data_IF_360974743385
#
_entry.id   IF_360974743385
#
_cell.length_a   1.000
_cell.length_b   1.000
_cell.length_c   1.000
_cell.angle_alpha   90.00
_cell.angle_beta   90.00
_cell.angle_gamma   90.00
#
_symmetry.space_group_name_H-M   'P 1'
#
loop_
_entity.id
_entity.type
_entity.pdbx_description
1 polymer ?
#
# COMPACT_ATOMS: atom_id res chain seq x y z
N UNK A 1 -15.41 10.17 15.38
CA UNK A 1 -16.12 10.84 16.76
C UNK A 1 -17.49 11.00 15.87
N UNK A 2 -17.53 12.38 15.15
CA UNK A 2 -18.44 12.99 14.19
C UNK A 2 -19.03 11.41 12.91
N UNK A 3 -18.22 10.95 12.28
CA UNK A 3 -18.64 9.99 11.46
C UNK A 3 -19.25 8.72 12.62
N UNK A 4 -18.74 8.65 13.46
CA UNK A 4 -19.83 7.91 14.30
C UNK A 4 -21.21 8.16 14.56
N UNK A 5 -21.61 9.35 14.61
CA UNK A 5 -22.76 9.70 14.39
C UNK A 5 -23.65 10.08 13.06
N UNK A 6 -22.96 10.22 12.19
CA UNK A 6 -23.46 9.95 11.02
C UNK A 6 -24.01 8.58 10.71
N UNK A 7 -22.89 7.33 10.82
CA UNK A 7 -23.44 6.44 10.93
C UNK A 7 -24.85 5.93 11.63
N UNK A 8 -25.07 6.46 12.82
CA UNK A 8 -25.67 6.23 14.40
C UNK A 8 -27.43 6.39 13.24
N UNK A 9 -27.06 7.87 13.12
CA UNK A 9 -27.96 8.79 12.00
C UNK A 9 -28.57 7.98 11.09
N UNK A 10 -27.86 7.17 10.22
CA UNK A 10 -28.20 6.56 8.78
C UNK A 10 -28.90 5.68 9.49
N UNK A 11 -28.89 4.88 10.60
CA UNK A 11 -29.52 3.30 10.86
C UNK A 11 -30.79 3.84 11.70
N UNK A 12 -30.85 5.53 12.06
CA UNK A 12 -32.02 5.74 12.75
C UNK A 12 -32.94 6.12 11.79
N UNK A 13 -32.43 6.61 10.44
CA UNK A 13 -33.10 6.83 9.37
C UNK A 13 -33.84 5.55 8.44
N UNK A 14 -32.83 4.65 8.90
CA UNK A 14 -33.63 3.23 8.38
C UNK A 14 -34.44 2.91 8.75
N UNK A 15 -34.69 3.14 9.83
CA UNK A 15 -35.64 3.32 11.21
C UNK A 15 -35.25 1.15 11.52
N UNK A 16 -34.14 0.98 11.77
CA UNK A 16 -33.58 -0.19 11.94
C UNK A 16 -32.46 -0.37 13.33
N UNK A 17 -32.93 -0.81 14.65
CA UNK A 17 -32.04 -0.64 15.52
C UNK A 17 -30.57 -2.15 15.10
N UNK A 18 -30.61 -2.80 14.54
CA UNK A 18 -29.87 -3.93 14.63
C UNK A 18 -28.98 -3.52 14.02
N UNK A 19 -29.07 -2.63 12.20
CA UNK A 19 -28.11 -1.29 11.62
C UNK A 19 -27.49 -0.68 12.78
N UNK A 20 -27.49 -0.28 13.88
CA UNK A 20 -26.99 1.10 14.59
C UNK A 20 -25.49 0.30 14.79
N UNK A 21 -25.21 -0.64 15.64
CA UNK A 21 -23.93 -0.89 15.55
C UNK A 21 -23.32 -1.11 14.73
N UNK A 22 -23.49 -1.83 13.39
CA UNK A 22 -23.08 -2.29 11.94
C UNK A 22 -22.33 -0.74 12.06
N UNK A 23 -23.66 0.61 11.52
CA UNK A 23 -23.01 1.06 11.12
C UNK A 23 -22.13 2.47 11.78
N UNK A 24 -22.14 1.98 13.32
CA UNK A 24 -21.42 2.87 14.19
C UNK A 24 -19.94 1.98 13.98
N UNK A 25 -19.98 0.73 13.78
CA UNK A 25 -18.40 0.18 13.65
C UNK A 25 -18.05 0.19 12.47
N UNK A 26 -18.77 0.29 11.31
CA UNK A 26 -18.15 0.75 10.12
C UNK A 26 -17.78 2.04 9.87
N UNK A 27 -18.69 3.19 10.20
CA UNK A 27 -17.67 4.67 9.94
C UNK A 27 -16.66 4.89 10.87
N UNK A 28 -16.61 4.07 12.29
CA UNK A 28 -15.37 4.35 13.07
C UNK A 28 -14.38 3.62 12.55
N UNK A 29 -14.35 2.69 11.66
CA UNK A 29 -13.15 2.00 11.27
C UNK A 29 -12.80 2.57 9.77
N UNK A 30 -13.82 3.22 9.57
CA UNK A 30 -13.28 4.02 7.79
C UNK A 30 -12.23 4.91 7.98
N UNK A 31 -12.17 6.08 8.77
CA UNK A 31 -10.68 6.18 8.59
C UNK A 31 -9.60 5.87 8.79
N UNK A 32 -9.66 4.87 9.63
CA UNK A 32 -8.06 3.36 10.06
C UNK A 32 -8.39 2.94 8.79
N UNK A 33 -9.09 2.26 8.30
CA UNK A 33 -9.04 2.03 6.41
C UNK A 33 -8.11 2.60 5.95
N UNK A 34 -9.06 3.56 5.74
CA UNK A 34 -8.21 5.38 4.62
C UNK A 34 -6.78 5.40 4.85
N UNK A 35 -6.45 5.58 6.18
CA UNK A 35 -4.72 5.68 6.53
C UNK A 35 -4.33 4.68 5.86
N UNK A 36 -4.75 3.37 6.13
CA UNK A 36 -3.57 1.85 5.77
C UNK A 36 -3.67 1.59 4.43
N UNK A 37 -5.31 2.34 3.55
CA UNK A 37 -4.74 2.32 2.16
C UNK A 37 -3.53 3.21 1.74
N UNK A 38 -3.83 4.78 2.36
CA UNK A 38 -2.86 5.36 1.84
C UNK A 38 -1.09 5.01 1.87
N UNK A 39 -0.96 4.53 3.34
CA UNK A 39 0.05 3.98 3.69
C UNK A 39 0.31 2.65 2.64
N UNK A 40 -0.38 2.07 2.62
CA UNK A 40 0.39 0.63 1.21
C UNK A 40 0.36 1.12 0.05
N UNK A 41 -0.29 2.69 -0.35
CA UNK A 41 -0.09 2.84 -1.87
C UNK A 41 1.17 3.67 -2.00
N UNK A 42 1.59 4.35 -1.11
CA UNK A 42 2.80 4.78 -0.63
C UNK A 42 3.93 3.43 -0.63
N UNK A 43 4.00 3.01 0.26
CA UNK A 43 4.98 1.70 0.39
C UNK A 43 5.27 0.90 -0.95
N UNK A 44 3.93 0.87 -1.92
CA UNK A 44 4.14 0.05 -3.38
C UNK A 44 5.13 1.25 -4.16
N UNK A 45 4.45 2.37 -4.17
CA UNK A 45 5.17 3.68 -4.89
C UNK A 45 6.50 3.53 -4.56
N UNK A 46 6.79 3.79 -3.44
CA UNK A 46 8.28 3.13 -2.94
C UNK A 46 9.02 2.08 -3.53
N UNK A 47 8.54 1.19 -3.42
CA UNK A 47 9.20 -0.20 -3.74
C UNK A 47 9.27 0.02 -5.53
N UNK A 48 8.09 0.25 -6.01
CA UNK A 48 8.45 0.28 -7.40
C UNK A 48 9.56 1.50 -8.20
N UNK A 49 9.34 2.60 -7.31
CA UNK A 49 10.57 3.54 -7.61
C UNK A 49 11.86 3.31 -7.01
N UNK A 50 12.07 2.71 -6.18
CA UNK A 50 13.83 1.84 -5.83
C UNK A 50 14.08 1.00 -6.85
N UNK A 51 13.25 0.02 -7.32
CA UNK A 51 13.42 -1.14 -7.74
C UNK A 51 14.41 -0.58 -9.52
N UNK A 52 13.39 0.48 -9.91
CA UNK A 52 14.08 1.35 -11.48
C UNK A 52 15.02 2.54 -10.51
N UNK A 53 14.94 3.01 -9.75
CA UNK A 53 16.36 3.88 -9.32
C UNK A 53 17.56 3.09 -8.99
N UNK A 54 17.30 2.25 -8.23
CA UNK A 54 18.57 1.22 -7.92
C UNK A 54 19.25 1.07 -9.08
N UNK A 55 18.42 0.50 -10.00
CA UNK A 55 18.66 -0.47 -11.37
C UNK A 55 19.50 0.41 -12.18
N UNK A 56 18.62 1.70 -12.12
CA UNK A 56 19.72 2.47 -13.31
C UNK A 56 21.12 3.12 -12.80
N UNK A 57 20.92 3.47 -11.17
CA UNK A 57 22.35 4.44 -10.92
C UNK A 57 23.47 2.74 -10.57
N UNK A 58 23.10 1.42 -10.51
CA UNK A 58 23.80 0.43 -10.70
C UNK A 58 24.51 0.40 -11.98
N UNK A 59 23.19 0.39 -12.81
CA UNK A 59 24.35 0.49 -14.82
C UNK A 59 24.79 1.52 -14.96
N UNK A 60 24.68 2.66 -14.47
CA UNK A 60 25.54 3.84 -15.12
C UNK A 60 26.72 3.72 -13.51
N UNK A 61 26.89 3.04 -12.67
CA UNK A 61 27.81 2.55 -11.95
C UNK A 61 28.75 1.75 -12.48
N UNK A 62 28.03 0.70 -12.53
CA UNK A 62 28.73 -0.35 -13.53
C UNK A 62 29.92 0.36 -14.48
N UNK A 63 29.47 1.21 -15.13
CA UNK A 63 29.84 1.48 -16.72
C UNK A 63 31.13 2.41 -15.97
N UNK A 64 30.78 3.49 -15.24
CA UNK A 64 31.76 4.94 -14.88
C UNK A 64 32.64 4.39 -13.62
N UNK A 65 32.67 3.56 -12.91
CA UNK A 65 33.08 3.48 -11.40
C UNK A 65 32.82 4.62 -10.73
N UNK A 66 31.87 5.23 -11.20
CA UNK A 66 31.79 7.18 -10.28
C UNK A 66 30.33 6.68 -10.05
N UNK A 67 30.23 6.96 -8.48
CA UNK A 67 28.76 6.77 -7.59
C UNK A 67 28.27 8.29 -7.88
N UNK A 68 29.05 9.35 -7.44
CA UNK A 68 28.45 10.71 -8.02
C UNK A 68 28.02 10.96 -9.14
N UNK A 69 28.86 10.90 -9.98
CA UNK A 69 28.46 10.78 -11.72
C UNK A 69 27.04 9.83 -12.35
N UNK A 70 27.19 8.73 -11.61
CA UNK A 70 25.80 7.77 -11.82
C UNK A 70 24.69 8.17 -11.24
N UNK A 71 24.60 9.49 -10.10
CA UNK A 71 23.49 9.55 -9.41
C UNK A 71 23.55 10.50 -10.22
N UNK A 72 24.05 11.64 -10.64
CA UNK A 72 24.13 13.21 -11.12
C UNK A 72 22.89 12.72 -12.86
N UNK A 73 23.56 11.64 -13.35
CA UNK A 73 23.10 11.48 -14.47
C UNK A 73 21.92 11.21 -14.81
N UNK A 74 21.19 10.25 -13.36
CA UNK A 74 19.75 9.54 -13.00
C UNK A 74 19.31 10.47 -12.57
N UNK A 75 19.22 11.43 -11.69
CA UNK A 75 18.95 12.19 -11.17
C UNK A 75 17.43 12.71 -11.27
N UNK A 76 17.09 13.03 -13.13
CA UNK A 76 16.25 13.81 -13.46
C UNK A 76 15.19 12.76 -13.68
N UNK A 77 15.72 11.44 -13.85
CA UNK A 77 14.57 10.53 -13.94
C UNK A 77 13.81 9.60 -12.89
N UNK A 78 14.85 10.03 -11.47
CA UNK A 78 14.32 9.62 -10.17
C UNK A 78 13.02 10.52 -9.75
N UNK A 79 11.56 9.64 -9.28
CA UNK A 79 10.88 10.27 -8.41
C UNK A 79 10.50 10.67 -6.91
N UNK A 80 9.83 11.19 -6.90
CA UNK A 80 9.03 11.15 -5.13
C UNK A 80 9.03 9.82 -4.87
N UNK A 81 9.31 9.30 -3.45
CA UNK A 81 9.78 9.82 -3.00
C UNK A 81 11.14 9.76 -2.81
N UNK A 82 12.16 9.13 -3.69
CA UNK A 82 13.54 8.62 -3.54
C UNK A 82 13.95 10.35 -4.45
N UNK A 83 13.62 11.14 -5.08
CA UNK A 83 14.62 11.91 -5.42
C UNK A 83 15.17 12.76 -4.00
N UNK A 84 14.63 12.97 -2.63
CA UNK A 84 14.72 13.94 -2.21
C UNK A 84 16.06 13.37 -1.31
N UNK A 85 16.24 12.26 -1.35
CA UNK A 85 17.41 11.59 -0.52
C UNK A 85 18.41 11.16 -1.50
N UNK A 86 18.68 11.08 -3.05
CA UNK A 86 19.79 11.08 -3.87
C UNK A 86 20.02 12.24 -4.53
N UNK A 87 19.17 13.77 -4.28
CA UNK A 87 19.39 15.07 -4.60
C UNK A 87 20.25 15.35 -2.63
N UNK A 88 19.91 15.06 -1.71
CA UNK A 88 21.14 15.16 -0.65
C UNK A 88 21.83 14.59 -0.57
N UNK A 89 21.85 13.48 -1.05
CA UNK A 89 23.31 12.92 -1.28
C UNK A 89 24.33 13.56 -1.98
N UNK A 90 24.08 14.06 -3.13
CA UNK A 90 24.87 14.76 -4.48
C UNK A 90 24.98 16.49 -3.66
N UNK A 91 24.22 17.02 -2.97
CA UNK A 91 24.05 17.93 -2.30
C UNK A 91 25.49 18.30 -1.16
N UNK A 92 25.31 16.81 -0.52
CA UNK A 92 26.30 16.67 0.60
C UNK A 92 27.56 16.45 0.22
N UNK A 93 27.88 15.41 -0.87
CA UNK A 93 29.15 15.48 -2.00
C UNK A 93 29.54 16.29 -2.39
N UNK A 94 28.80 16.94 -3.31
CA UNK A 94 29.34 18.55 -3.90
C UNK A 94 29.85 19.65 -3.25
N UNK A 95 29.06 19.76 -1.82
CA UNK A 95 28.80 21.66 -1.35
C UNK A 95 29.52 21.15 0.24
N UNK A 96 29.20 19.55 0.85
CA UNK A 96 29.67 19.84 2.73
C UNK A 96 31.07 19.02 2.93
N UNK A 97 31.18 17.90 1.98
CA UNK A 97 32.30 16.82 2.44
C UNK A 97 32.51 16.14 1.39
N UNK A 98 33.92 16.05 0.77
CA UNK A 98 34.17 14.97 -0.48
C UNK A 98 34.14 13.59 0.43
N UNK A 99 33.55 12.94 1.27
CA UNK A 99 33.49 12.02 2.15
C UNK A 99 32.23 11.01 1.65
N UNK A 100 32.32 10.35 0.32
CA UNK A 100 31.48 9.43 0.13
C UNK A 100 31.01 8.49 0.97
N UNK A 101 31.82 8.10 1.27
CA UNK A 101 31.60 6.65 2.45
C UNK A 101 30.20 7.19 3.77
N UNK A 102 31.23 8.41 4.60
CA UNK A 102 29.75 9.46 5.07
C UNK A 102 28.41 9.75 4.36
N UNK A 103 28.83 10.28 3.37
CA UNK A 103 27.52 10.54 2.55
C UNK A 103 26.72 9.33 1.98
N UNK A 104 27.25 7.98 1.73
CA UNK A 104 26.56 6.66 1.52
C UNK A 104 25.79 6.54 2.51
N UNK A 105 26.49 5.86 3.83
CA UNK A 105 25.88 5.73 4.96
C UNK A 105 24.58 6.68 5.49
N UNK A 106 24.71 7.71 5.24
CA UNK A 106 23.60 9.40 5.99
C UNK A 106 22.41 8.85 4.94
N UNK A 107 22.65 8.48 3.30
CA UNK A 107 21.71 8.26 2.92
C UNK A 107 21.04 6.96 3.32
N UNK A 108 21.40 5.60 3.84
CA UNK A 108 21.09 4.51 3.88
C UNK A 108 19.99 4.89 5.13
N UNK A 109 20.41 6.15 6.30
CA UNK A 109 19.31 5.71 7.45
C UNK A 109 17.97 6.78 6.75
N UNK A 110 18.07 7.09 5.81
CA UNK A 110 16.97 8.19 5.16
C UNK A 110 15.77 7.03 5.03
N UNK A 111 16.28 5.66 4.92
CA UNK A 111 15.13 4.67 4.45
C UNK A 111 14.87 3.54 5.25
N UNK A 112 13.93 3.28 5.41
CA UNK A 112 14.20 1.81 6.68
C UNK A 112 14.03 0.37 5.53
N UNK A 113 13.87 0.85 4.36
CA UNK A 113 13.85 -0.54 3.32
C UNK A 113 15.56 -1.41 3.66
N UNK A 114 15.48 -2.35 4.33
CA UNK A 114 16.49 -3.52 4.16
C UNK A 114 17.49 -3.66 2.81
N UNK A 115 16.55 -3.97 1.73
CA UNK A 115 17.51 -3.94 0.93
C UNK A 115 18.17 -2.33 -0.19
N UNK A 116 17.38 -1.12 0.16
CA UNK A 116 17.93 -0.34 0.10
C UNK A 116 19.34 0.38 0.86
N UNK A 117 19.40 -0.45 2.51
CA UNK A 117 20.38 -0.35 2.84
C UNK A 117 21.69 -1.40 2.57
N UNK A 118 21.38 -2.73 2.24
CA UNK A 118 22.17 -3.29 1.70
C UNK A 118 23.05 -3.17 0.06
N UNK A 119 22.15 -2.72 -0.49
CA UNK A 119 23.25 -1.79 -1.56
C UNK A 119 23.47 -0.19 -1.42
N UNK A 120 23.02 0.18 -0.55
CA UNK A 120 24.32 0.87 -0.03
C UNK A 120 25.48 0.47 0.37
N UNK A 121 25.27 -0.43 1.38
CA UNK A 121 26.85 -0.83 2.04
C UNK A 121 27.37 -1.50 1.48
N UNK A 122 26.71 -1.88 0.24
CA UNK A 122 27.63 -2.59 -1.26
C UNK A 122 28.14 -1.60 -1.64
N UNK A 123 27.76 -0.51 -1.91
CA UNK A 123 28.38 0.57 -2.46
C UNK A 123 29.72 1.24 -1.86
N UNK A 124 29.64 1.39 -0.59
CA UNK A 124 30.37 1.63 0.52
C UNK A 124 31.47 0.70 0.30
N UNK A 125 31.55 -0.40 0.20
CA UNK A 125 32.43 -1.59 0.06
C UNK A 125 33.45 -1.51 -1.24
N UNK A 126 31.74 -1.19 -2.41
CA UNK A 126 33.22 -0.68 -3.80
C UNK A 126 33.83 0.56 -3.81
N UNK A 127 34.14 1.21 -3.06
CA UNK A 127 34.74 2.83 -2.48
C UNK A 127 35.94 2.15 -2.08
N UNK A 128 36.06 0.91 -1.15
CA UNK A 128 37.32 0.46 -1.04
C UNK A 128 38.07 -0.88 -1.96
N UNK A 129 37.22 -1.45 -2.46
CA UNK A 129 37.77 -2.37 -3.11
C UNK A 129 36.54 -2.57 -4.85
N UNK A 130 36.92 -2.26 -5.84
CA UNK A 130 35.89 -1.69 -7.23
C UNK A 130 35.77 -3.34 -7.27
N UNK A 131 36.42 -4.61 -7.44
CA UNK A 131 36.20 -5.72 -7.83
C UNK A 131 34.46 -5.83 -7.42
N UNK A 132 34.37 -5.72 -6.10
CA UNK A 132 33.13 -5.95 -5.54
C UNK A 132 31.76 -5.29 -6.15
N UNK A 133 31.83 -4.82 -7.18
CA UNK A 133 30.57 -4.19 -8.34
C UNK A 133 29.54 -4.98 -8.57
N UNK A 134 30.17 -6.27 -9.13
CA UNK A 134 29.34 -7.20 -9.47
C UNK A 134 28.27 -7.46 -8.18
N UNK A 135 28.80 -7.44 -6.87
CA UNK A 135 27.73 -7.58 -5.83
C UNK A 135 26.68 -7.19 -5.92
N UNK A 136 26.65 -5.36 -6.67
CA UNK A 136 25.64 -4.79 -6.50
C UNK A 136 24.42 -5.78 -7.33
N UNK A 137 24.55 -6.43 -8.71
CA UNK A 137 23.30 -6.59 -9.34
C UNK A 137 22.70 -7.71 -8.85
N UNK A 138 23.09 -8.74 -8.09
CA UNK A 138 22.31 -9.47 -6.90
C UNK A 138 21.21 -8.81 -6.16
N UNK A 139 21.65 -8.04 -5.94
CA UNK A 139 21.02 -7.07 -4.97
C UNK A 139 19.79 -6.27 -5.73
N UNK A 140 19.91 -5.65 -6.57
CA UNK A 140 19.08 -5.04 -7.49
C UNK A 140 17.88 -5.98 -8.05
N UNK A 141 18.43 -7.35 -8.52
CA UNK A 141 17.91 -8.36 -8.95
C UNK A 141 16.76 -8.54 -7.88
N UNK A 142 17.01 -9.00 -6.47
CA UNK A 142 15.84 -9.20 -5.38
C UNK A 142 14.88 -8.29 -5.15
N UNK A 143 15.07 -6.96 -5.95
CA UNK A 143 14.63 -6.25 -6.32
C UNK A 143 13.15 -6.28 -7.01
N UNK A 144 13.47 -7.18 -7.81
CA UNK A 144 12.64 -6.76 -9.58
C UNK A 144 11.82 -8.35 -8.83
N UNK A 145 12.85 -9.39 -8.34
CA UNK A 145 11.48 -10.40 -7.82
C UNK A 145 10.65 -10.25 -7.11
N UNK A 146 10.85 -9.56 -5.96
CA UNK A 146 9.88 -9.18 -4.76
C UNK A 146 8.54 -8.25 -5.67
N UNK A 147 9.42 -7.05 -6.43
CA UNK A 147 8.56 -6.60 -6.86
C UNK A 147 7.21 -7.60 -7.93
N UNK A 148 7.48 -8.83 -9.29
CA UNK A 148 7.37 -9.07 -9.43
C UNK A 148 5.78 -10.66 -8.73
N UNK A 149 6.52 -11.35 -7.39
CA UNK A 149 5.65 -11.75 -6.56
C UNK A 149 4.58 -10.44 -6.26
N UNK A 150 5.30 -9.46 -5.61
CA UNK A 150 3.90 -8.74 -5.24
C UNK A 150 2.84 -7.97 -5.94
N UNK A 151 3.14 -8.19 -7.49
CA UNK A 151 2.32 -7.93 -8.53
C UNK A 151 1.46 -8.98 -9.20
N UNK A 152 1.92 -10.27 -9.00
CA UNK A 152 1.76 -11.55 -9.07
C UNK A 152 0.31 -11.22 -8.03
N UNK A 153 0.48 -11.61 -7.09
CA UNK A 153 -0.28 -11.59 -5.71
C UNK A 153 -0.98 -10.67 -5.49
N UNK A 154 -0.97 -9.43 -5.68
CA UNK A 154 -1.83 -7.99 -5.73
C UNK A 154 -2.87 -8.27 -7.30
N UNK A 155 -2.28 -9.24 -8.46
CA UNK A 155 -2.99 -9.81 -9.80
C UNK A 155 -4.48 -10.50 -8.60
N UNK A 156 -4.22 -11.22 -7.78
CA UNK A 156 -4.96 -12.68 -7.64
C UNK A 156 -5.52 -12.23 -7.08
N UNK A 157 -5.20 -11.15 -5.83
CA UNK A 157 -5.93 -10.25 -4.64
C UNK A 157 -7.03 -9.46 -4.84
N UNK A 158 -7.06 -8.77 -6.80
CA UNK A 158 -7.64 -7.84 -7.32
C UNK A 158 -8.85 -8.71 -7.58
N UNK A 159 -9.06 -9.66 -8.20
CA UNK A 159 -9.71 -10.40 -8.75
C UNK A 159 -10.58 -10.71 -7.37
N UNK A 160 -10.22 -11.74 -6.48
CA UNK A 160 -10.99 -12.04 -5.43
C UNK A 160 -12.04 -10.58 -4.80
N UNK A 161 -11.15 -9.67 -4.61
CA UNK A 161 -11.81 -7.98 -4.45
C UNK A 161 -13.36 -7.74 -4.69
N UNK A 162 -12.50 -8.13 -6.11
CA UNK A 162 -13.66 -7.88 -7.30
C UNK A 162 -14.79 -8.71 -7.17
N UNK A 163 -14.64 -9.61 -7.41
CA UNK A 163 -15.76 -10.72 -6.84
C UNK A 163 -16.59 -10.53 -5.66
N UNK A 164 -15.58 -10.23 -4.38
CA UNK A 164 -16.40 -9.72 -3.43
C UNK A 164 -17.04 -8.32 -3.78
N UNK A 165 -16.99 -7.59 -4.08
CA UNK A 165 -17.85 -6.59 -4.27
C UNK A 165 -18.80 -6.51 -5.15
N UNK A 166 -18.78 -7.30 -5.97
CA UNK A 166 -20.08 -8.04 -7.00
C UNK A 166 -20.63 -8.59 -6.05
N UNK A 167 -20.58 -9.54 -4.94
CA UNK A 167 -21.67 -10.14 -4.12
C UNK A 167 -22.23 -8.82 -3.31
N UNK A 168 -21.27 -8.42 -2.92
CA UNK A 168 -22.34 -7.90 -1.89
C UNK A 168 -22.97 -6.44 -2.71
N UNK A 169 -22.63 -5.64 -3.97
CA UNK A 169 -23.50 -5.13 -4.96
C UNK A 169 -24.40 -6.06 -4.91
N UNK A 170 -24.57 -7.23 -5.02
CA UNK A 170 -25.97 -8.20 -5.40
C UNK A 170 -26.82 -8.21 -4.24
N UNK A 171 -26.38 -8.47 -3.30
CA UNK A 171 -26.86 -8.89 -1.81
C UNK A 171 -27.73 -7.45 -1.44
N UNK A 172 -27.01 -6.34 -1.40
CA UNK A 172 -27.64 -4.98 -1.64
C UNK A 172 -28.05 -4.23 -2.24
N UNK A 173 -28.30 -4.95 -3.26
CA UNK A 173 -29.18 -4.19 -4.75
C UNK A 173 -30.52 -5.23 -4.75
N UNK A 174 -30.43 -6.41 -4.30
CA UNK A 174 -31.62 -7.19 -4.12
C UNK A 174 -32.53 -6.17 -2.87
N UNK A 175 -32.34 -5.33 -1.79
CA UNK A 175 -33.10 -4.92 -1.67
C UNK A 175 -34.29 -4.06 -2.47
N UNK A 176 -33.63 -2.72 -3.06
CA UNK A 176 -34.75 -1.90 -4.08
C UNK A 176 -35.28 -2.95 -5.00
N UNK A 177 -34.30 -4.07 -5.26
CA UNK A 177 -35.19 -5.31 -6.49
C UNK A 177 -36.52 -5.92 -6.03
N UNK A 178 -36.64 -5.81 -4.71
CA UNK A 178 -37.74 -6.66 -3.40
C UNK A 178 -39.09 -5.65 -3.52
N UNK A 179 -38.31 -4.18 -3.78
CA UNK A 179 -39.02 -3.02 -3.99
C UNK A 179 -40.44 -2.63 -5.01
N UNK A 180 -39.41 -3.27 -6.26
CA UNK A 180 -40.22 -3.48 -7.46
C UNK A 180 -41.00 -4.38 -7.73
N UNK A 181 -40.31 -5.70 -7.34
CA UNK A 181 -40.94 -6.78 -7.97
C UNK A 181 -42.64 -7.09 -6.75
N UNK A 182 -42.11 -7.16 -5.56
CA UNK A 182 -42.72 -7.99 -4.77
C UNK A 182 -43.04 -6.89 -3.13
N UNK A 183 -44.27 -5.69 -3.10
CA UNK A 183 -43.79 -4.70 -1.94
C UNK A 183 -44.20 -5.25 -0.49
N UNK A 184 -45.04 -6.92 -0.88
CA UNK A 184 -45.15 -6.95 0.74
C UNK A 184 -43.81 -7.56 1.31
N UNK A 185 -42.92 -8.51 0.67
CA UNK A 185 -41.41 -9.07 0.94
C UNK A 185 -40.73 -7.67 1.49
N UNK A 186 -40.75 -6.53 0.59
CA UNK A 186 -40.19 -5.69 0.53
C UNK A 186 -40.22 -5.26 2.06
N UNK A 187 -41.77 -5.00 2.42
CA UNK A 187 -42.79 -4.71 3.85
C UNK A 187 -42.06 -5.41 4.86
N UNK A 188 -42.27 -6.65 4.66
CA UNK A 188 -41.37 -7.77 5.82
C UNK A 188 -40.58 -7.44 6.10
N UNK A 189 -39.58 -7.50 5.07
CA UNK A 189 -37.72 -7.34 5.67
C UNK A 189 -37.69 -5.77 6.48
N UNK A 190 -38.24 -4.85 5.96
CA UNK A 190 -38.09 -3.72 6.41
C UNK A 190 -38.63 -3.23 7.66
N UNK A 191 -40.01 -3.62 7.53
CA UNK A 191 -40.56 -3.50 8.72
C UNK A 191 -41.23 -3.94 9.97
N UNK A 192 -40.74 -5.33 9.58
CA UNK A 192 -41.24 -6.14 10.85
C UNK A 192 -39.74 -6.31 11.77
N UNK A 193 -39.76 -6.83 12.37
CA UNK A 193 -38.76 -7.34 13.92
C UNK A 193 -37.66 -8.55 12.84
N UNK A 194 -37.97 -9.30 12.92
CA UNK A 194 -37.81 -10.68 12.31
C UNK A 194 -36.94 -10.08 10.79
N UNK A 195 -37.44 -9.37 10.12
CA UNK A 195 -36.65 -8.52 8.68
C UNK A 195 -35.51 -7.64 9.21
N UNK A 196 -35.94 -7.11 10.50
CA UNK A 196 -34.46 -6.31 10.82
C UNK A 196 -33.53 -6.83 11.16
N UNK A 197 -33.73 -7.83 12.13
CA UNK A 197 -32.87 -8.47 12.26
C UNK A 197 -31.84 -9.36 11.56
N UNK A 198 -32.43 -9.80 10.43
CA UNK A 198 -31.90 -10.37 9.38
C UNK A 198 -31.53 -9.77 8.30
N UNK A 199 -31.74 -8.72 8.05
CA UNK A 199 -30.85 -7.27 7.72
C UNK A 199 -29.86 -6.78 8.71
N UNK A 200 -29.52 -6.70 9.42
CA UNK A 200 -28.74 -6.62 10.80
C UNK A 200 -27.90 -7.14 10.43
N UNK A 201 -27.57 -8.60 10.74
CA UNK A 201 -27.08 -9.75 10.14
C UNK A 201 -26.45 -9.58 9.40
N UNK A 202 -27.14 -9.50 8.52
CA UNK A 202 -26.23 -9.52 6.76
C UNK A 202 -24.95 -8.26 6.94
N UNK A 203 -25.87 -7.32 7.37
CA UNK A 203 -24.77 -5.69 7.35
C UNK A 203 -23.70 -5.95 8.30
N UNK A 204 -23.59 -6.95 9.48
CA UNK A 204 -22.76 -7.20 10.03
C UNK A 204 -22.06 -8.63 9.53
N UNK A 205 -22.35 -9.32 9.37
CA UNK A 205 -21.25 -10.21 8.06
C UNK A 205 -20.41 -8.92 6.88
N UNK A 206 -20.99 -8.81 6.11
CA UNK A 206 -20.51 -8.15 5.18
C UNK A 206 -19.55 -6.83 5.66
N UNK A 207 -19.53 -6.19 6.84
CA UNK A 207 -18.85 -5.68 7.34
C UNK A 207 -17.38 -6.12 8.10
N UNK A 208 -17.76 -7.55 8.99
CA UNK A 208 -16.73 -8.03 9.03
C UNK A 208 -16.11 -8.60 7.88
N UNK A 209 -16.75 -9.55 6.85
CA UNK A 209 -15.89 -9.60 6.20
C UNK A 209 -14.89 -8.68 5.02
N UNK A 210 -15.82 -7.25 5.04
CA UNK A 210 -14.97 -6.40 4.55
C UNK A 210 -13.46 -6.22 5.04
N UNK A 211 -13.49 -6.33 6.49
CA UNK A 211 -12.63 -6.18 7.53
C UNK A 211 -11.72 -7.15 7.06
N UNK A 212 -11.95 -8.59 6.86
CA UNK A 212 -10.91 -9.74 6.88
C UNK A 212 -10.26 -9.35 5.95
N UNK A 213 -11.10 -9.06 4.51
CA UNK A 213 -10.21 -8.71 3.26
C UNK A 213 -9.37 -7.63 3.09
N UNK A 214 -9.73 -6.42 3.86
CA UNK A 214 -8.94 -5.68 3.71
C UNK A 214 -7.04 -5.89 4.52
N UNK A 215 -7.51 -6.86 5.95
CA UNK A 215 -6.62 -7.21 6.44
C UNK A 215 -5.81 -8.38 6.15
N UNK A 216 -6.63 -8.99 4.72
CA UNK A 216 -5.65 -9.82 4.20
C UNK A 216 -5.01 -9.66 2.79
N UNK A 217 -5.62 -8.44 2.27
CA UNK A 217 -5.38 -7.75 1.19
C UNK A 217 -4.16 -6.96 1.83
N UNK A 218 -3.36 -7.00 2.44
CA UNK A 218 -2.25 -6.42 2.32
C UNK A 218 -0.74 -6.70 1.87
N UNK A 219 -0.19 -5.65 0.86
CA UNK A 219 0.99 -6.25 0.20
C UNK A 219 2.42 -6.98 1.25
N UNK A 220 2.91 -8.01 0.78
CA UNK A 220 4.04 -8.92 1.45
C UNK A 220 4.63 -7.82 2.06
N UNK A 221 5.26 -7.66 3.42
CA UNK A 221 6.71 -7.02 3.08
C UNK A 221 7.79 -8.30 3.00
N UNK A 222 8.76 -7.86 2.71
CA UNK A 222 9.86 -8.49 3.11
C UNK A 222 10.91 -8.39 4.19
N UNK A 223 10.16 -9.07 4.90
CA UNK A 223 11.15 -8.83 6.31
C UNK A 223 12.19 -9.37 6.29
N UNK A 224 13.35 -9.09 6.62
CA UNK A 224 14.66 -9.86 7.34
C UNK A 224 14.40 -10.36 8.58
#
# INVERSE_FOLDING_TARGET
VALMFLGAAAAVILNNIFLLPVFCIACGAAPFLYLSSIISAYEKQLADEMETTLSAVTNSYLRSEDIISSVKENLKYIKPPLYSVFEEFLTETEAVSPDIKSALLNMSDKTQDGIFKEWVLALVRCQDDRTLKDTLLPIVARLSDVRRINTELSGILRDAKNEYLMMVLLVVGNIPLLYLLNRDWFNTLIYTTPGKAVTGICGAVILVTFILMKKYTKPVKVRD
#
